data_IF_748450850151
#
_entry.id   IF_748450850151
#
_cell.length_a   1.000
_cell.length_b   1.000
_cell.length_c   1.000
_cell.angle_alpha   90.00
_cell.angle_beta   90.00
_cell.angle_gamma   90.00
#
_symmetry.space_group_name_H-M   'P 1'
#
loop_
_entity.id
_entity.type
_entity.pdbx_description
1 polymer ?
#
# COMPACT_ATOMS: atom_id res chain seq x y z
N UNK A 1 30.55 34.82 -5.76
CA UNK A 1 29.32 34.24 -5.11
C UNK A 1 28.29 33.55 -6.37
N UNK A 2 28.62 32.12 -6.06
CA UNK A 2 28.22 31.28 -6.96
C UNK A 2 27.87 29.72 -6.87
N UNK A 3 26.64 29.84 -5.89
CA UNK A 3 26.00 28.68 -5.23
C UNK A 3 25.00 27.79 -6.40
N UNK A 4 25.34 26.93 -6.84
CA UNK A 4 24.25 26.11 -8.11
C UNK A 4 24.33 24.82 -7.09
N UNK A 5 23.80 24.54 -5.69
CA UNK A 5 23.67 23.24 -5.28
C UNK A 5 22.46 22.36 -6.30
N UNK A 6 22.59 21.30 -6.54
CA UNK A 6 22.36 20.45 -7.00
C UNK A 6 20.73 19.78 -6.47
N UNK A 7 19.79 20.61 -6.01
CA UNK A 7 18.61 19.93 -5.51
C UNK A 7 18.17 19.00 -6.08
N UNK A 8 17.98 17.53 -5.71
CA UNK A 8 17.20 16.37 -6.23
C UNK A 8 15.38 17.13 -5.93
N UNK A 9 15.09 16.78 -7.14
CA UNK A 9 13.96 17.20 -6.70
C UNK A 9 12.92 15.91 -6.86
N UNK A 10 12.29 15.57 -5.73
CA UNK A 10 11.66 14.78 -5.34
C UNK A 10 10.15 14.70 -5.87
N UNK A 11 10.00 13.44 -7.48
CA UNK A 11 9.13 13.81 -8.40
C UNK A 11 7.75 13.62 -7.47
N UNK A 12 6.64 14.09 -6.80
CA UNK A 12 5.87 14.06 -6.09
C UNK A 12 4.83 14.30 -6.56
N UNK A 13 4.53 14.97 -7.82
CA UNK A 13 3.47 15.60 -8.41
C UNK A 13 2.67 14.84 -9.64
N UNK A 14 1.69 14.37 -8.76
CA UNK A 14 0.53 14.22 -9.50
C UNK A 14 0.24 13.03 -10.50
N UNK A 15 0.23 11.24 -10.23
CA UNK A 15 -0.47 11.01 -10.94
C UNK A 15 -2.19 10.49 -10.43
N UNK A 16 -2.93 11.42 -11.14
CA UNK A 16 -4.08 10.99 -11.34
C UNK A 16 -4.15 11.13 -12.82
N UNK A 17 -4.72 10.33 -13.47
CA UNK A 17 -5.52 10.32 -14.59
C UNK A 17 -6.90 9.85 -14.57
N UNK A 18 -7.40 10.59 -14.82
CA UNK A 18 -9.10 10.41 -15.49
C UNK A 18 -8.68 9.60 -16.27
N UNK A 19 -9.89 8.25 -17.01
CA UNK A 19 -10.07 7.37 -17.97
C UNK A 19 -8.81 6.46 -18.15
N UNK A 20 -9.61 5.44 -18.45
CA UNK A 20 -8.73 4.26 -19.02
C UNK A 20 -7.59 3.67 -18.31
N UNK A 21 -7.77 3.99 -17.26
CA UNK A 21 -6.80 2.88 -16.24
C UNK A 21 -7.34 1.73 -15.55
N UNK A 22 -8.45 1.65 -15.62
CA UNK A 22 -8.80 0.25 -15.15
C UNK A 22 -8.70 -1.08 -15.68
N UNK A 23 -7.88 -1.12 -16.28
CA UNK A 23 -7.24 -2.67 -16.95
C UNK A 23 -5.23 -2.68 -16.18
N UNK A 24 -4.81 -1.65 -15.91
CA UNK A 24 -3.53 -1.87 -14.86
C UNK A 24 -3.56 -1.33 -13.85
N UNK A 25 -4.09 -1.37 -12.67
CA UNK A 25 -4.75 -1.31 -11.78
C UNK A 25 -3.65 -2.21 -10.37
N UNK A 26 -2.31 -1.52 -10.09
CA UNK A 26 -1.29 -2.46 -9.01
C UNK A 26 -2.26 -3.14 -8.26
N UNK A 27 -1.96 -4.56 -7.46
CA UNK A 27 -2.99 -5.24 -6.61
C UNK A 27 -3.10 -4.12 -5.22
N UNK A 28 -1.98 -2.61 -5.07
CA UNK A 28 -1.87 -2.02 -4.14
C UNK A 28 -3.25 -0.68 -4.10
N UNK A 29 -3.87 -1.24 -5.42
CA UNK A 29 -4.79 0.41 -5.07
C UNK A 29 -6.18 -0.57 -5.06
N UNK A 30 -6.71 -1.60 -5.00
CA UNK A 30 -7.82 -2.30 -4.79
C UNK A 30 -8.00 -2.43 -2.92
N UNK A 31 -7.04 -2.71 -2.61
CA UNK A 31 -7.53 -2.77 -0.68
C UNK A 31 -6.43 -2.14 0.41
N UNK A 32 -6.44 -0.61 -0.34
CA UNK A 32 -5.61 0.30 0.31
C UNK A 32 -5.75 0.33 1.73
N UNK A 33 -7.16 0.87 1.97
CA UNK A 33 -6.86 0.77 3.39
C UNK A 33 -7.08 -0.72 4.42
N UNK A 34 -7.00 -1.48 3.85
CA UNK A 34 -6.90 -2.80 4.49
C UNK A 34 -5.20 -3.03 4.44
N UNK A 35 -4.64 -2.43 3.15
CA UNK A 35 -3.13 -2.61 3.63
C UNK A 35 -2.23 -1.95 4.24
N UNK A 36 -3.43 -0.65 4.99
CA UNK A 36 -2.59 0.39 5.23
C UNK A 36 -3.10 -0.56 7.20
N UNK A 37 -4.24 -0.72 7.24
CA UNK A 37 -4.17 -1.24 8.57
C UNK A 37 -3.61 -2.68 8.98
N UNK A 38 -3.08 -3.11 7.96
CA UNK A 38 -2.27 -4.19 8.02
C UNK A 38 -0.87 -3.87 8.32
N UNK A 39 -0.35 -3.31 7.89
CA UNK A 39 1.02 -2.67 7.70
C UNK A 39 1.47 -1.87 8.58
N UNK A 40 0.27 -0.79 9.12
CA UNK A 40 0.30 0.03 10.67
C UNK A 40 0.19 -1.50 12.13
N UNK A 41 -0.89 -1.99 12.09
CA UNK A 41 -0.50 -3.18 12.63
C UNK A 41 0.79 -4.19 12.67
N UNK A 42 1.40 -4.53 11.92
CA UNK A 42 2.49 -5.63 11.59
C UNK A 42 3.79 -4.10 12.24
N UNK A 43 3.81 -3.02 11.86
CA UNK A 43 4.69 -2.11 12.08
C UNK A 43 4.81 -1.63 13.81
N UNK A 44 3.64 -1.54 13.89
CA UNK A 44 2.80 -1.06 15.62
C UNK A 44 2.69 -2.07 16.61
N UNK A 45 2.60 -3.07 16.07
CA UNK A 45 2.24 -4.46 17.63
C UNK A 45 3.44 -4.25 18.55
N UNK A 46 3.44 -4.67 19.22
CA UNK A 46 3.92 -4.91 20.85
C UNK A 46 4.14 -6.10 20.83
N UNK A 47 3.54 -7.26 20.09
CA UNK A 47 3.26 -8.58 20.45
C UNK A 47 4.69 -9.04 20.39
N UNK A 48 4.95 -10.08 20.86
CA UNK A 48 6.20 -11.27 20.39
C UNK A 48 6.01 -11.73 19.22
N UNK A 49 4.60 -12.41 18.38
CA UNK A 49 4.51 -12.36 17.62
C UNK A 49 3.35 -11.52 16.47
N UNK A 50 3.59 -10.46 15.87
CA UNK A 50 2.98 -9.43 15.14
C UNK A 50 2.01 -9.96 14.29
N UNK A 51 2.49 -11.54 13.79
CA UNK A 51 1.62 -11.59 12.46
C UNK A 51 0.49 -12.66 12.99
N UNK A 52 0.50 -13.07 14.10
CA UNK A 52 -0.33 -13.95 14.77
C UNK A 52 -1.21 -12.61 15.49
N UNK A 53 -0.50 -12.25 15.57
CA UNK A 53 -1.49 -10.53 16.24
C UNK A 53 -2.61 -9.70 15.22
N UNK A 54 -1.69 -9.91 14.31
CA UNK A 54 -2.12 -8.86 13.06
C UNK A 54 -3.04 -9.75 12.19
N UNK A 55 -3.40 -11.09 12.13
CA UNK A 55 -4.00 -12.33 11.64
C UNK A 55 -5.43 -11.74 10.98
N UNK A 56 -6.12 -10.99 11.73
CA UNK A 56 -7.69 -10.46 11.37
C UNK A 56 -7.02 -9.57 10.14
N UNK A 57 -6.62 -8.71 10.16
CA UNK A 57 -5.99 -7.23 9.40
C UNK A 57 -5.69 -8.22 8.08
N UNK A 58 -4.74 -9.16 8.04
CA UNK A 58 -3.99 -9.70 7.21
C UNK A 58 -5.46 -10.77 6.02
N UNK A 59 -5.71 -11.11 7.25
CA UNK A 59 -7.14 -12.09 6.23
C UNK A 59 -8.31 -10.56 5.92
N UNK A 60 -8.81 -9.80 6.29
CA UNK A 60 -9.67 -8.57 5.46
C UNK A 60 -8.57 -8.35 4.75
N UNK A 61 -7.25 -8.52 4.08
CA UNK A 61 -6.72 -7.66 3.15
C UNK A 61 -6.69 -9.15 2.04
N UNK A 62 -6.44 -9.56 2.40
CA UNK A 62 -6.50 -11.37 1.43
C UNK A 62 -8.26 -11.61 0.76
N UNK A 63 -9.19 -11.28 1.73
CA UNK A 63 -10.39 -11.27 1.11
C UNK A 63 -10.74 -9.66 0.35
N UNK A 64 -10.26 -9.25 0.80
CA UNK A 64 -10.57 -7.73 -0.12
C UNK A 64 -9.88 -8.31 -1.56
N UNK A 65 -8.64 -8.75 -1.85
CA UNK A 65 -7.91 -9.03 -2.96
C UNK A 65 -8.61 -9.87 -3.78
N UNK A 66 -9.06 -11.29 -2.75
CA UNK A 66 -9.80 -12.22 -3.22
C UNK A 66 -11.39 -11.67 -4.11
N UNK A 67 -11.89 -10.85 -3.61
CA UNK A 67 -12.98 -10.40 -4.25
C UNK A 67 -12.58 -9.65 -5.48
N UNK A 68 -11.34 -9.25 -5.73
CA UNK A 68 -11.23 -8.76 -7.16
C UNK A 68 -10.26 -9.55 -7.81
N UNK A 69 -10.16 -10.84 -7.34
CA UNK A 69 -9.62 -12.39 -8.33
C UNK A 69 -8.33 -12.41 -8.47
N UNK A 70 -7.48 -11.79 -7.12
CA UNK A 70 -6.42 -11.78 -6.99
C UNK A 70 -5.96 -12.38 -5.67
N UNK A 71 -5.25 -14.07 -5.82
CA UNK A 71 -5.33 -14.48 -4.71
C UNK A 71 -3.52 -14.34 -3.98
N UNK A 72 -3.48 -13.93 -2.86
CA UNK A 72 -2.07 -13.57 -2.05
C UNK A 72 -1.94 -15.02 -1.14
N UNK A 73 -0.75 -15.48 -0.98
CA UNK A 73 -0.61 -16.46 -0.15
C UNK A 73 -0.17 -16.00 1.21
#
# INVERSE_FOLDING_TARGET
MSTTSSTSANMGAEFKPAGEAAEKVKPCCVCKDEKAARDECMLFSNAPDPQQDCQNMVTKYKSCMAGFGFTIP
#
